data_IF_754664538270
#
_entry.id   IF_754664538270
#
_cell.length_a   1.000
_cell.length_b   1.000
_cell.length_c   1.000
_cell.angle_alpha   90.00
_cell.angle_beta   90.00
_cell.angle_gamma   90.00
#
_symmetry.space_group_name_H-M   'P 1'
#
loop_
_entity.id
_entity.type
_entity.pdbx_description
1 polymer ?
#
# COMPACT_ATOMS: atom_id res chain seq x y z
N UNK A 1 -10.70 -15.23 -14.42
CA UNK A 1 -12.43 -14.35 -14.79
C UNK A 1 -13.23 -15.56 -15.54
N UNK A 2 -13.84 -15.53 -15.62
CA UNK A 2 -14.91 -16.72 -16.24
C UNK A 2 -15.60 -15.89 -17.81
N UNK A 3 -15.02 -14.55 -17.60
CA UNK A 3 -16.09 -14.18 -18.56
C UNK A 3 -17.17 -13.67 -18.13
N UNK A 4 -17.46 -12.20 -18.55
CA UNK A 4 -19.27 -11.90 -18.33
C UNK A 4 -18.85 -10.62 -17.92
N UNK A 5 -20.78 -9.76 -17.47
CA UNK A 5 -20.90 -8.50 -17.30
C UNK A 5 -19.84 -7.89 -16.10
N UNK A 6 -19.16 -8.60 -15.04
CA UNK A 6 -17.95 -8.52 -14.16
C UNK A 6 -16.68 -7.49 -14.97
N UNK A 7 -16.55 -7.88 -16.69
CA UNK A 7 -15.68 -7.31 -17.39
C UNK A 7 -15.58 -5.77 -17.29
N UNK A 8 -16.88 -5.79 -17.72
CA UNK A 8 -16.97 -4.14 -17.87
C UNK A 8 -17.00 -3.13 -16.49
N UNK A 9 -16.83 -4.15 -15.13
CA UNK A 9 -16.66 -3.65 -14.30
C UNK A 9 -15.22 -3.60 -13.89
N UNK A 10 -14.31 -3.84 -14.41
CA UNK A 10 -12.92 -4.23 -14.60
C UNK A 10 -12.09 -5.34 -14.38
N UNK A 11 -12.89 -6.49 -14.38
CA UNK A 11 -12.17 -7.82 -14.05
C UNK A 11 -11.39 -8.24 -15.56
N UNK A 12 -10.53 -8.75 -15.00
CA UNK A 12 -9.23 -9.12 -16.16
C UNK A 12 -9.56 -10.80 -16.31
N UNK A 13 -9.57 -11.29 -17.73
CA UNK A 13 -9.38 -12.78 -17.81
C UNK A 13 -7.51 -12.91 -17.60
N UNK A 14 -7.54 -13.52 -16.51
CA UNK A 14 -5.93 -14.20 -16.22
C UNK A 14 -5.99 -15.28 -16.28
N UNK A 15 -5.00 -15.69 -16.76
CA UNK A 15 -4.57 -17.36 -17.00
C UNK A 15 -3.01 -17.87 -16.48
N UNK A 16 -2.59 -19.53 -15.92
CA UNK A 16 -1.79 -19.41 -15.38
C UNK A 16 -0.39 -18.93 -16.02
N UNK A 17 -0.69 -18.61 -17.40
CA UNK A 17 0.85 -17.94 -18.57
C UNK A 17 0.16 -16.54 -18.75
N UNK A 18 -0.40 -16.11 -17.61
CA UNK A 18 0.06 -14.45 -17.26
C UNK A 18 1.09 -14.27 -16.59
N UNK A 19 2.06 -13.16 -17.36
CA UNK A 19 3.39 -12.88 -17.10
C UNK A 19 3.27 -11.98 -15.73
N UNK A 20 4.21 -12.71 -14.52
CA UNK A 20 3.83 -11.72 -13.07
C UNK A 20 2.55 -12.32 -12.54
N UNK A 21 1.45 -12.76 -12.69
CA UNK A 21 0.42 -13.02 -12.18
C UNK A 21 0.41 -14.06 -10.76
N UNK A 22 0.22 -13.45 -9.95
CA UNK A 22 0.12 -13.95 -8.11
C UNK A 22 0.12 -15.69 -8.17
N UNK A 23 0.85 -16.26 -7.68
CA UNK A 23 0.29 -17.78 -7.54
C UNK A 23 0.78 -18.04 -6.39
N UNK A 24 -0.48 -18.55 -6.17
CA UNK A 24 -0.18 -20.11 -4.81
C UNK A 24 0.51 -21.13 -4.83
N UNK A 25 1.38 -21.23 -4.33
CA UNK A 25 1.67 -23.08 -4.54
C UNK A 25 1.24 -23.77 -2.86
N UNK A 26 -0.03 -24.85 -3.06
CA UNK A 26 -0.78 -25.55 -2.21
C UNK A 26 0.29 -26.42 -2.28
N UNK A 27 0.80 -27.70 -1.74
CA UNK A 27 1.76 -28.74 -1.42
C UNK A 27 0.47 -29.58 -2.06
N UNK A 28 -0.77 -29.59 -1.81
CA UNK A 28 -1.35 -31.16 -1.99
C UNK A 28 -2.66 -30.59 -3.58
N UNK A 29 -2.80 -28.95 -3.93
CA UNK A 29 -3.58 -28.58 -4.75
C UNK A 29 -2.84 -27.75 -5.82
N UNK A 30 -1.30 -28.13 -6.03
CA UNK A 30 -0.75 -27.22 -7.01
C UNK A 30 -0.85 -26.20 -7.35
N UNK A 31 -0.05 -25.26 -8.28
CA UNK A 31 -0.14 -23.82 -8.35
C UNK A 31 -1.28 -23.49 -8.61
N UNK A 32 -2.19 -22.96 -7.71
CA UNK A 32 -3.56 -21.61 -8.30
C UNK A 32 -3.14 -20.11 -8.41
N UNK A 33 -3.87 -19.63 -8.79
CA UNK A 33 -3.86 -18.22 -8.65
C UNK A 33 -4.90 -17.48 -8.23
N UNK A 34 -4.05 -16.37 -7.54
CA UNK A 34 -4.76 -15.37 -6.32
C UNK A 34 -5.45 -14.89 -6.68
N UNK A 35 -6.57 -14.49 -5.94
CA UNK A 35 -7.84 -13.75 -6.46
C UNK A 35 -7.78 -12.41 -6.57
N UNK A 36 -7.64 -12.10 -7.73
CA UNK A 36 -7.55 -10.80 -8.05
C UNK A 36 -9.09 -9.75 -7.99
N UNK A 37 -9.98 -10.08 -8.26
CA UNK A 37 -11.36 -9.69 -8.16
C UNK A 37 -11.05 -8.26 -9.40
N UNK A 38 -11.47 -7.07 -9.46
CA UNK A 38 -11.51 -5.92 -10.35
C UNK A 38 -9.69 -5.17 -10.08
N UNK A 39 -9.34 -5.59 -9.33
CA UNK A 39 -8.06 -5.22 -8.73
C UNK A 39 -6.64 -5.57 -9.61
N UNK A 40 -5.74 -4.96 -9.49
CA UNK A 40 -5.00 -5.51 -10.45
C UNK A 40 -3.83 -6.06 -9.61
N UNK A 41 -3.77 -6.10 -8.48
CA UNK A 41 -3.18 -7.12 -7.37
C UNK A 41 -4.25 -7.60 -6.52
N UNK A 42 -3.81 -9.07 -5.49
CA UNK A 42 -4.69 -9.56 -4.44
C UNK A 42 -3.83 -8.34 -3.28
N UNK A 43 -2.72 -8.27 -3.29
CA UNK A 43 -2.80 -7.09 -2.46
C UNK A 43 -3.46 -6.42 -2.29
N UNK A 44 -3.65 -4.99 -3.28
CA UNK A 44 -3.99 -4.11 -3.39
C UNK A 44 -5.85 -4.46 -3.28
N UNK A 45 -6.21 -5.22 -3.43
CA UNK A 45 -7.80 -5.51 -2.82
C UNK A 45 -7.95 -5.86 -1.30
N UNK A 46 -6.79 -6.77 -0.46
CA UNK A 46 -6.93 -6.70 0.51
C UNK A 46 -6.69 -5.46 1.34
N UNK A 47 -5.95 -4.60 0.83
CA UNK A 47 -5.73 -3.49 1.20
C UNK A 47 -6.79 -2.21 0.97
N UNK A 48 -7.51 -2.51 0.29
CA UNK A 48 -8.60 -1.80 0.01
C UNK A 48 -9.88 -2.00 1.11
N UNK A 49 -9.87 -3.36 1.20
CA UNK A 49 -10.90 -3.80 2.00
C UNK A 49 -10.47 -3.72 3.40
N UNK A 50 -9.25 -3.53 4.00
CA UNK A 50 -9.02 -2.99 5.13
C UNK A 50 -9.11 -1.77 5.18
N UNK A 51 -9.13 -0.73 4.35
CA UNK A 51 -9.74 0.55 4.55
C UNK A 51 -11.04 0.39 4.97
N UNK A 52 -11.96 -0.15 4.14
CA UNK A 52 -13.32 -0.69 3.90
C UNK A 52 -13.83 -1.24 5.71
N UNK A 53 -12.66 -1.99 6.14
CA UNK A 53 -13.12 -2.27 7.48
C UNK A 53 -12.85 -1.19 9.01
N UNK A 54 -11.79 -0.40 8.18
CA UNK A 54 -12.01 1.09 9.38
C UNK A 54 -12.63 1.78 9.66
N UNK A 55 -12.89 2.04 7.71
CA UNK A 55 -13.68 3.64 7.87
C UNK A 55 -15.30 3.63 8.35
N UNK A 56 -15.60 2.27 8.65
CA UNK A 56 -17.13 2.20 8.46
C UNK A 56 -17.67 1.01 9.60
N UNK A 57 -18.86 1.33 10.45
CA UNK A 57 -18.95 0.29 11.76
C UNK A 57 -19.56 -0.80 10.86
N UNK A 58 -19.35 -2.02 10.64
CA UNK A 58 -20.09 -2.84 10.28
C UNK A 58 -20.54 -3.81 11.36
N UNK A 59 -21.93 -4.76 11.02
CA UNK A 59 -22.21 -5.43 11.90
C UNK A 59 -21.28 -6.57 12.10
N UNK A 60 -20.70 -7.52 12.82
CA UNK A 60 -20.26 -8.81 13.60
C UNK A 60 -20.14 -9.78 11.88
N UNK A 61 -21.27 -9.67 11.48
CA UNK A 61 -21.33 -10.53 10.08
C UNK A 61 -20.65 -10.13 9.24
N UNK A 62 -20.66 -9.29 8.70
CA UNK A 62 -20.69 -8.38 7.52
C UNK A 62 -18.79 -8.09 7.88
N UNK A 63 -18.57 -7.65 8.86
CA UNK A 63 -16.96 -7.83 9.51
C UNK A 63 -16.19 -9.15 9.54
N UNK A 64 -16.76 -10.40 9.72
CA UNK A 64 -16.33 -11.05 9.52
C UNK A 64 -15.97 -11.98 7.63
N UNK A 65 -17.47 -11.43 6.97
CA UNK A 65 -17.42 -11.61 5.63
C UNK A 65 -15.80 -10.92 4.88
N UNK A 66 -15.63 -9.67 5.43
CA UNK A 66 -14.97 -8.64 4.95
C UNK A 66 -13.44 -9.56 5.29
N UNK A 67 -12.92 -9.81 6.66
CA UNK A 67 -12.39 -10.82 7.27
C UNK A 67 -11.60 -12.24 6.83
N UNK A 68 -13.02 -12.77 6.14
CA UNK A 68 -12.55 -14.03 5.41
C UNK A 68 -12.04 -13.55 3.98
N UNK A 69 -12.76 -12.55 3.36
CA UNK A 69 -12.03 -12.30 2.05
C UNK A 69 -10.50 -11.41 1.90
N UNK A 70 -10.44 -11.07 3.12
CA UNK A 70 -8.91 -10.55 3.40
C UNK A 70 -8.06 -11.94 3.36
N UNK A 71 -8.06 -12.76 4.01
CA UNK A 71 -7.69 -13.78 4.41
C UNK A 71 -7.21 -15.15 2.79
N UNK A 72 -8.55 -14.68 2.04
CA UNK A 72 -8.47 -15.71 1.02
C UNK A 72 -7.94 -15.31 0.13
N UNK A 73 -7.58 -14.14 0.17
CA UNK A 73 -6.06 -13.22 -0.61
C UNK A 73 -5.00 -13.47 -0.43
N UNK A 74 -4.55 -14.14 0.33
CA UNK A 74 -3.66 -14.27 0.43
C UNK A 74 -1.83 -13.27 1.09
N UNK A 75 -2.91 -12.42 1.01
CA UNK A 75 -2.05 -11.21 1.58
C UNK A 75 -1.15 -11.01 2.70
N UNK A 76 0.06 -11.63 3.25
CA UNK A 76 0.37 -11.97 4.10
C UNK A 76 0.89 -10.73 5.48
N UNK A 77 0.96 -9.20 4.43
CA UNK A 77 0.92 -7.85 4.85
C UNK A 77 -0.48 -7.35 5.62
N UNK A 78 -1.29 -8.20 4.87
CA UNK A 78 -2.82 -7.61 4.80
C UNK A 78 -3.84 -8.71 6.08
N UNK A 79 -3.01 -9.80 6.03
CA UNK A 79 -3.96 -10.42 7.56
C UNK A 79 -2.66 -10.42 8.70
N UNK A 80 -1.31 -10.07 8.84
CA UNK A 80 -0.47 -9.32 9.69
C UNK A 80 -1.22 -7.68 10.08
N UNK A 81 -2.01 -6.85 9.40
CA UNK A 81 -2.80 -5.87 9.35
C UNK A 81 -3.53 -6.08 9.99
N UNK A 82 -4.64 -7.07 9.42
CA UNK A 82 -6.10 -7.03 10.26
C UNK A 82 -5.87 -7.61 11.64
N UNK A 83 -4.69 -8.45 12.01
CA UNK A 83 -4.41 -9.05 13.54
C UNK A 83 -4.35 -7.92 14.28
N UNK A 84 -3.07 -6.79 13.95
CA UNK A 84 -3.01 -5.80 14.82
C UNK A 84 -4.19 -4.78 15.04
N UNK A 85 -4.95 -4.68 13.57
CA UNK A 85 -5.49 -3.56 14.00
C UNK A 85 -6.72 -3.69 15.05
N UNK A 86 -6.74 -4.84 15.94
CA UNK A 86 -7.34 -5.27 17.08
C UNK A 86 -6.71 -4.44 18.16
N UNK A 87 -5.34 -3.47 18.49
CA UNK A 87 -4.96 -2.61 19.09
C UNK A 87 -5.00 -1.43 18.64
N UNK A 88 -6.11 -1.04 19.71
CA UNK A 88 -6.95 0.16 19.87
C UNK A 88 -5.59 1.53 20.48
N UNK A 89 -4.23 1.25 21.01
CA UNK A 89 -3.78 1.74 21.63
C UNK A 89 -2.77 2.96 20.66
N UNK A 90 -3.19 4.44 20.27
CA UNK A 90 -2.42 4.91 19.61
C UNK A 90 -1.31 5.30 19.59
N UNK A 91 -0.26 5.58 20.69
CA UNK A 91 1.04 5.08 20.64
C UNK A 91 1.59 4.44 20.41
N UNK A 92 1.06 2.78 20.42
CA UNK A 92 1.51 1.81 19.84
C UNK A 92 1.78 1.62 18.60
N UNK A 93 0.12 1.93 17.94
CA UNK A 93 0.20 2.54 16.23
C UNK A 93 0.82 3.16 15.77
N UNK A 94 1.43 4.56 16.73
CA UNK A 94 2.34 5.04 15.87
C UNK A 94 3.63 4.63 15.65
N UNK A 95 4.17 4.38 16.94
CA UNK A 95 5.10 3.42 16.79
C UNK A 95 5.11 2.31 15.59
N UNK A 96 4.39 1.26 15.59
CA UNK A 96 4.12 0.48 14.38
C UNK A 96 4.40 0.93 13.34
N UNK A 97 3.40 2.58 12.82
CA UNK A 97 3.68 3.12 11.65
C UNK A 97 5.33 3.49 11.04
N UNK A 98 6.12 3.88 12.58
CA UNK A 98 7.63 4.40 12.29
C UNK A 98 8.41 3.27 11.38
N UNK A 99 8.02 2.12 12.48
CA UNK A 99 8.66 0.75 11.90
C UNK A 99 8.27 0.20 10.94
N UNK A 100 7.35 0.23 10.52
CA UNK A 100 6.93 -0.26 8.98
C UNK A 100 7.26 0.65 8.31
N UNK A 101 7.63 1.95 8.21
CA UNK A 101 8.61 2.76 7.61
C UNK A 101 9.60 2.54 7.43
N UNK A 102 10.31 2.65 8.42
CA UNK A 102 11.70 1.82 8.25
C UNK A 102 11.62 0.79 7.85
N UNK A 103 11.18 -0.29 7.69
CA UNK A 103 11.22 -1.51 7.60
C UNK A 103 11.16 -1.55 6.22
N UNK A 104 10.38 -0.53 5.19
CA UNK A 104 10.36 -0.57 3.92
C UNK A 104 11.82 0.17 3.20
N UNK A 105 12.65 0.76 4.12
CA UNK A 105 13.79 0.72 3.58
C UNK A 105 14.87 -0.41 3.15
N UNK A 106 14.39 -1.58 4.01
CA UNK A 106 15.25 -2.85 4.02
C UNK A 106 15.87 -3.29 2.08
N UNK A 107 15.07 -3.06 1.58
CA UNK A 107 15.40 -2.86 0.03
C UNK A 107 17.16 -2.25 -0.22
N UNK A 108 17.52 -1.38 0.71
CA UNK A 108 18.26 -1.16 0.41
C UNK A 108 19.71 -1.33 0.90
N UNK A 109 19.63 -2.43 1.48
CA UNK A 109 20.57 -3.11 2.43
C UNK A 109 21.44 -4.09 1.29
N UNK A 110 20.59 -4.22 0.20
CA UNK A 110 20.99 -5.21 -1.52
C UNK A 110 22.86 -4.77 -1.34
N UNK A 111 22.93 -3.07 -1.19
CA UNK A 111 24.05 -2.67 -1.23
C UNK A 111 25.69 -3.04 -1.09
N UNK A 112 25.27 -3.83 0.42
CA UNK A 112 26.03 -4.51 1.26
C UNK A 112 26.04 -5.90 0.86
N UNK A 113 25.46 -5.89 -0.63
CA UNK A 113 25.23 -7.77 -0.85
C UNK A 113 26.06 -8.15 -1.95
N UNK A 114 26.17 -8.88 -2.98
CA UNK A 114 26.04 -9.11 -4.28
C UNK A 114 25.24 -9.83 -4.84
N UNK A 115 24.10 -9.68 -4.53
CA UNK A 115 22.91 -10.18 -5.03
C UNK A 115 22.48 -10.09 -6.95
N UNK A 116 22.57 -10.75 -7.04
CA UNK A 116 22.65 -10.87 -8.74
C UNK A 116 20.77 -10.88 -9.05
N UNK A 117 20.37 -9.99 -10.39
CA UNK A 117 19.25 -9.90 -10.28
C UNK A 117 18.65 -11.35 -10.95
N UNK A 118 17.46 -12.19 -10.39
CA UNK A 118 17.20 -12.97 -10.90
C UNK A 118 15.53 -12.98 -11.83
N UNK A 119 15.43 -13.09 -13.11
CA UNK A 119 13.88 -12.69 -13.52
C UNK A 119 13.08 -14.15 -13.28
N UNK A 120 11.96 -13.33 -12.36
CA UNK A 120 11.35 -14.76 -11.74
C UNK A 120 10.97 -14.73 -10.22
N UNK A 121 12.28 -14.41 -9.50
CA UNK A 121 12.58 -14.34 -8.23
C UNK A 121 11.99 -13.26 -7.45
N UNK A 122 10.77 -13.37 -6.95
CA UNK A 122 10.01 -12.38 -6.74
C UNK A 122 10.64 -11.70 -5.35
N UNK A 123 11.58 -12.00 -4.42
CA UNK A 123 12.24 -11.69 -3.55
C UNK A 123 13.68 -10.92 -4.10
N UNK A 124 14.42 -11.75 -4.61
CA UNK A 124 15.20 -11.19 -5.22
C UNK A 124 15.44 -10.15 -5.94
N UNK A 125 14.30 -10.16 -7.25
CA UNK A 125 13.69 -8.52 -7.61
C UNK A 125 13.30 -7.66 -6.80
N UNK A 126 13.48 -7.50 -5.90
CA UNK A 126 12.89 -6.41 -5.10
C UNK A 126 13.83 -5.97 -4.01
N UNK A 127 15.29 -6.87 -3.93
CA UNK A 127 16.39 -6.82 -3.53
C UNK A 127 16.98 -5.78 -4.60
N UNK A 128 16.96 -6.15 -5.35
CA UNK A 128 17.85 -5.44 -6.45
C UNK A 128 17.82 -4.17 -6.54
N UNK A 129 15.74 -4.24 -6.80
CA UNK A 129 15.59 -2.81 -7.26
C UNK A 129 15.84 -1.92 -5.88
N UNK A 130 16.51 -2.35 -5.12
CA UNK A 130 17.27 -1.41 -4.26
C UNK A 130 18.41 -0.54 -4.62
N UNK A 131 19.38 -0.99 -5.56
CA UNK A 131 20.48 -0.28 -6.02
C UNK A 131 20.03 0.80 -6.88
N UNK A 132 18.91 0.79 -8.09
CA UNK A 132 18.74 1.75 -9.07
C UNK A 132 17.94 2.47 -8.05
N UNK A 133 16.91 2.30 -7.18
CA UNK A 133 16.64 3.32 -6.11
C UNK A 133 17.23 4.24 -5.61
N UNK A 134 17.88 3.46 -4.79
CA UNK A 134 19.28 4.35 -4.59
C UNK A 134 19.72 5.61 -5.14
N UNK A 135 19.97 5.02 -6.17
CA UNK A 135 20.88 6.22 -7.42
C UNK A 135 19.96 7.23 -7.52
N UNK A 136 18.49 6.97 -8.08
CA UNK A 136 17.52 7.96 -7.94
C UNK A 136 17.62 8.79 -6.46
N UNK A 137 17.45 8.21 -5.71
CA UNK A 137 17.15 8.84 -4.74
C UNK A 137 18.43 9.77 -3.98
N UNK A 138 19.67 9.27 -4.26
CA UNK A 138 20.98 10.70 -4.45
C UNK A 138 20.95 11.80 -5.34
N UNK A 139 20.59 11.43 -6.02
CA UNK A 139 20.14 12.38 -7.50
C UNK A 139 19.53 13.69 -7.12
N UNK A 140 18.21 13.15 -6.82
CA UNK A 140 17.14 14.35 -6.21
C UNK A 140 16.49 14.10 -5.07
N UNK A 141 17.48 13.98 -3.66
CA UNK A 141 17.36 13.33 -2.39
C UNK A 141 16.56 14.41 -2.02
N UNK A 142 16.69 16.05 -2.40
CA UNK A 142 15.78 16.85 -1.48
C UNK A 142 13.88 17.32 -2.08
N UNK A 143 13.90 17.08 -3.84
CA UNK A 143 12.70 17.20 -4.23
C UNK A 143 11.95 16.21 -4.71
N UNK A 144 12.73 14.68 -4.77
CA UNK A 144 12.55 13.89 -5.55
C UNK A 144 12.64 13.77 -7.24
N UNK A 145 11.92 13.36 -7.97
CA UNK A 145 12.01 12.93 -9.13
C UNK A 145 11.03 14.12 -9.89
N UNK A 146 9.77 13.98 -8.96
CA UNK A 146 8.67 14.51 -9.32
C UNK A 146 7.62 12.87 -9.22
N UNK A 147 6.40 13.72 -8.96
CA UNK A 147 4.97 12.90 -9.02
C UNK A 147 4.94 11.86 -10.11
N UNK A 148 4.89 10.62 -10.15
CA UNK A 148 5.32 9.21 -10.88
C UNK A 148 6.04 9.30 -12.27
N UNK A 149 7.29 9.98 -11.70
CA UNK A 149 8.49 10.47 -12.62
C UNK A 149 9.78 8.93 -11.93
N UNK A 150 9.37 8.12 -11.12
CA UNK A 150 10.00 7.20 -10.91
C UNK A 150 10.44 6.34 -11.83
N UNK A 151 9.44 5.56 -13.03
CA UNK A 151 9.48 4.57 -13.63
C UNK A 151 10.43 5.21 -15.08
N UNK A 152 10.38 6.57 -15.82
CA UNK A 152 11.04 7.67 -16.26
C UNK A 152 12.63 7.11 -15.74
N UNK A 153 12.74 7.78 -14.53
CA UNK A 153 13.77 8.14 -14.04
C UNK A 153 14.34 6.27 -13.93
N UNK A 154 13.76 5.55 -13.45
CA UNK A 154 14.54 4.22 -13.21
C UNK A 154 14.73 3.41 -14.70
N UNK A 155 14.48 3.86 -16.05
CA UNK A 155 15.06 3.60 -17.35
C UNK A 155 16.35 3.84 -17.38
N UNK A 156 16.80 4.98 -16.96
CA UNK A 156 18.50 5.59 -17.18
C UNK A 156 18.98 4.94 -16.04
N UNK A 157 18.63 4.38 -15.11
CA UNK A 157 19.68 3.38 -13.98
C UNK A 157 19.56 1.67 -14.32
N UNK A 158 18.36 1.51 -15.13
CA UNK A 158 18.76 0.01 -15.83
C UNK A 158 20.17 -0.16 -16.31
N UNK A 159 20.63 -1.05 -16.29
CA UNK A 159 21.79 -1.57 -17.69
C UNK A 159 20.65 -2.09 -18.77
N UNK A 160 20.58 -1.68 -20.03
CA UNK A 160 20.56 -2.31 -21.22
C UNK A 160 19.75 -3.97 -21.12
N UNK A 161 20.89 -4.59 -20.12
CA UNK A 161 20.40 -6.19 -20.23
C UNK A 161 19.70 -6.67 -19.20
N UNK A 162 18.98 -5.56 -18.49
CA UNK A 162 17.69 -5.71 -17.75
C UNK A 162 16.82 -4.39 -17.77
N UNK A 163 16.53 -3.90 -19.22
CA UNK A 163 15.17 -2.81 -19.46
C UNK A 163 14.43 -3.73 -20.06
N UNK A 164 13.41 -4.29 -19.37
CA UNK A 164 12.43 -5.26 -20.16
C UNK A 164 11.11 -4.61 -19.41
N UNK A 165 9.75 -5.13 -19.75
CA UNK A 165 8.67 -4.80 -19.49
C UNK A 165 8.23 -5.09 -18.09
N UNK A 166 8.84 -6.41 -17.71
CA UNK A 166 9.03 -7.11 -16.30
C UNK A 166 9.78 -6.05 -15.52
N UNK A 167 10.87 -5.66 -15.62
CA UNK A 167 11.32 -4.31 -14.86
C UNK A 167 11.32 -3.06 -14.70
N UNK A 168 10.33 -2.64 -15.49
CA UNK A 168 9.88 -1.62 -15.81
C UNK A 168 8.70 -1.53 -14.89
N UNK A 169 8.76 -1.15 -13.40
CA UNK A 169 8.21 -1.57 -12.29
C UNK A 169 8.32 -0.58 -11.11
N UNK A 170 7.26 -0.34 -10.62
CA UNK A 170 8.06 0.35 -9.42
C UNK A 170 8.72 -0.24 -8.31
N UNK A 171 9.51 0.48 -7.45
CA UNK A 171 9.87 -0.44 -5.77
C UNK A 171 8.80 -0.65 -5.15
N UNK A 172 8.92 -1.96 -4.95
CA UNK A 172 7.61 -3.10 -3.87
C UNK A 172 8.11 -1.93 -2.39
N UNK A 173 7.92 -0.84 -2.30
CA UNK A 173 8.28 -0.16 -1.27
C UNK A 173 7.53 1.07 -0.81
N UNK A 174 6.37 1.40 -0.57
CA UNK A 174 5.85 2.87 -0.43
C UNK A 174 7.01 3.93 -0.04
N UNK A 175 7.55 3.42 1.25
CA UNK A 175 8.31 4.88 1.78
C UNK A 175 9.30 4.95 0.87
N UNK A 176 10.02 4.16 -0.24
CA UNK A 176 11.31 4.29 -1.35
C UNK A 176 10.80 5.13 -2.15
N UNK A 177 9.48 4.26 -2.75
CA UNK A 177 8.93 5.15 -3.95
C UNK A 177 8.38 6.27 -3.65
N UNK A 178 7.84 7.29 -2.10
CA UNK A 178 7.10 8.47 -2.10
C UNK A 178 8.95 9.21 -1.75
N UNK A 179 9.87 8.42 -1.24
CA UNK A 179 11.13 9.30 -1.28
C UNK A 179 11.96 9.18 -2.90
N UNK A 180 11.96 8.36 -3.30
CA UNK A 180 12.32 8.45 -4.81
C UNK A 180 11.54 9.85 -5.62
N UNK A 181 10.11 10.44 -5.59
CA UNK A 181 9.14 11.02 -6.26
C UNK A 181 9.30 12.34 -5.57
N UNK A 182 9.24 12.43 -4.21
CA UNK A 182 8.61 13.47 -3.25
C UNK A 182 10.11 14.27 -2.66
N UNK A 183 11.26 13.09 -2.44
CA UNK A 183 12.33 13.62 -1.99
C UNK A 183 11.99 13.64 -0.45
N UNK A 184 13.05 14.10 0.62
CA UNK A 184 12.76 13.95 2.01
C UNK A 184 11.85 15.40 2.54
N UNK A 185 10.82 16.35 1.69
CA UNK A 185 10.16 16.82 2.11
C UNK A 185 8.66 16.52 1.78
N UNK A 186 8.47 15.30 1.35
CA UNK A 186 7.10 13.86 1.40
C UNK A 186 7.36 13.34 2.48
N UNK A 187 8.84 12.83 3.21
CA UNK A 187 8.98 12.44 4.23
C UNK A 187 8.60 12.65 5.48
N UNK A 188 9.07 14.00 5.16
CA UNK A 188 8.77 15.52 6.30
C UNK A 188 7.84 15.50 6.84
N UNK A 189 6.74 15.42 5.69
CA UNK A 189 5.05 15.94 6.04
C UNK A 189 4.54 14.94 6.41
N UNK A 190 4.86 13.72 6.09
CA UNK A 190 4.08 12.34 6.22
C UNK A 190 4.46 12.53 8.07
N UNK A 191 6.01 12.22 8.31
CA UNK A 191 5.96 12.59 9.60
C UNK A 191 5.19 13.09 10.53
N UNK A 192 5.49 14.39 9.85
CA UNK A 192 4.09 15.13 10.59
C UNK A 192 2.83 15.04 10.54
N UNK A 193 2.48 14.63 9.77
CA UNK A 193 0.86 14.14 9.68
C UNK A 193 1.04 13.14 10.92
N UNK A 194 1.82 12.09 10.81
CA UNK A 194 1.55 11.28 12.11
C UNK A 194 1.75 11.65 13.41
N UNK A 195 2.63 12.53 13.51
CA UNK A 195 3.21 12.94 14.71
C UNK A 195 2.23 13.62 15.45
N UNK A 196 1.26 14.68 14.85
CA UNK A 196 0.52 15.91 14.83
C UNK A 196 -1.00 15.13 14.90
N UNK A 197 -1.51 14.31 14.15
CA UNK A 197 -2.64 13.32 14.26
C UNK A 197 -3.67 13.22 15.84
N UNK A 198 -4.06 13.63 15.86
CA UNK A 198 -4.76 13.07 17.50
C UNK A 198 -5.92 12.36 17.32
N UNK A 199 -6.08 12.21 15.49
CA UNK A 199 -7.57 11.65 15.16
C UNK A 199 -7.57 10.50 14.79
N UNK A 200 -7.65 9.26 15.70
CA UNK A 200 -7.96 7.62 15.92
C UNK A 200 -8.20 7.15 14.64
N UNK A 201 -9.13 7.71 13.83
CA UNK A 201 -9.48 7.11 12.31
C UNK A 201 -8.34 7.35 11.43
N UNK A 202 -7.46 8.42 11.54
CA UNK A 202 -6.44 8.91 10.79
C UNK A 202 -5.86 7.90 10.79
N UNK A 203 -5.21 7.73 12.69
CA UNK A 203 -4.28 6.64 12.70
C UNK A 203 -4.09 5.90 11.97
N UNK A 204 -5.11 4.79 12.24
CA UNK A 204 -5.50 3.98 12.08
C UNK A 204 -5.80 3.26 10.46
N UNK A 205 -6.00 4.49 9.32
CA UNK A 205 -5.53 4.30 7.97
C UNK A 205 -4.41 4.54 7.87
N UNK A 206 -3.46 5.37 8.50
CA UNK A 206 -1.93 5.25 8.53
C UNK A 206 -1.78 4.34 8.64
N UNK A 207 -1.78 3.60 9.55
CA UNK A 207 -1.16 2.34 10.22
C UNK A 207 -1.55 0.96 9.08
N UNK A 208 -2.81 1.12 8.24
CA UNK A 208 -2.95 0.15 7.44
C UNK A 208 -2.15 0.52 6.39
N UNK A 209 -2.34 1.49 5.67
CA UNK A 209 -1.30 2.38 4.95
C UNK A 209 0.41 1.90 4.89
N UNK A 210 0.89 2.35 5.67
CA UNK A 210 2.46 1.77 6.39
C UNK A 210 2.46 0.88 6.49
N UNK A 211 1.77 -0.30 7.01
CA UNK A 211 2.11 -1.70 7.39
C UNK A 211 2.05 -2.52 5.91
N UNK A 212 1.18 -2.42 5.06
CA UNK A 212 0.99 -2.90 3.80
C UNK A 212 1.85 -2.17 2.62
N UNK A 213 1.84 -1.11 2.65
CA UNK A 213 2.69 -0.40 1.95
C UNK A 213 4.78 -0.52 2.19
N UNK A 214 4.75 -1.22 3.39
CA UNK A 214 6.48 -1.29 3.40
C UNK A 214 6.58 -2.35 2.77
N UNK A 215 5.69 -3.23 1.97
CA UNK A 215 6.04 -4.41 0.88
C UNK A 215 5.75 -4.00 0.01
N UNK A 216 5.15 -3.26 -0.88
CA UNK A 216 3.99 -2.97 -1.91
C UNK A 216 3.55 -1.44 -2.14
N UNK A 217 3.64 -1.30 -3.50
CA UNK A 217 3.82 0.46 -3.74
C UNK A 217 2.15 0.67 -4.30
N UNK A 218 1.27 -0.10 -4.09
CA UNK A 218 -0.37 0.17 -4.74
C UNK A 218 -0.99 0.90 -4.07
N UNK A 219 -0.74 1.58 -2.99
CA UNK A 219 -1.12 3.18 -2.42
C UNK A 219 -0.90 4.25 -3.08
N UNK A 220 0.45 4.41 -3.62
CA UNK A 220 0.63 5.26 -4.37
C UNK A 220 0.57 5.21 -5.98
N UNK A 221 0.04 4.25 -6.73
CA UNK A 221 0.37 3.90 -7.62
C UNK A 221 -1.22 3.38 -8.18
N UNK A 222 -1.98 2.92 -7.67
CA UNK A 222 -3.43 2.40 -7.98
C UNK A 222 -4.47 3.35 -7.64
N UNK A 223 -5.42 3.69 -8.72
CA UNK A 223 -6.37 4.54 -8.65
C UNK A 223 -7.30 4.06 -7.35
N UNK A 224 -7.62 3.13 -7.69
CA UNK A 224 -8.77 2.33 -6.73
C UNK A 224 -7.88 2.73 -5.21
N UNK A 225 -6.64 2.32 -4.99
CA UNK A 225 -6.84 2.87 -3.50
C UNK A 225 -6.43 4.15 -3.30
N UNK A 226 -5.64 4.74 -4.12
CA UNK A 226 -5.75 6.58 -3.71
C UNK A 226 -7.53 6.99 -3.83
N UNK A 227 -8.19 6.27 -4.75
CA UNK A 227 -9.88 7.18 -4.16
C UNK A 227 -10.25 6.54 -3.11
N UNK A 228 -9.90 5.47 -2.43
CA UNK A 228 -10.77 5.05 -0.49
C UNK A 228 -9.75 5.72 -0.04
N UNK A 229 -8.84 6.14 -0.72
CA UNK A 229 -8.07 6.77 0.67
C UNK A 229 -8.62 8.07 0.52
N UNK A 230 -8.68 9.03 -0.23
CA UNK A 230 -9.46 10.34 -0.54
C UNK A 230 -10.72 10.32 -0.22
N UNK A 231 -11.53 9.30 -0.20
CA UNK A 231 -13.21 8.89 0.61
C UNK A 231 -12.85 9.20 2.05
N UNK A 232 -11.56 8.07 2.64
CA UNK A 232 -11.77 7.76 3.83
C UNK A 232 -11.21 9.23 4.68
N UNK A 233 -10.79 10.32 4.30
CA UNK A 233 -10.16 11.79 4.10
C UNK A 233 -11.34 12.82 4.18
N UNK A 234 -12.32 12.38 3.16
CA UNK A 234 -13.41 13.36 3.48
C UNK A 234 -13.96 12.97 4.25
N UNK A 235 -14.53 11.45 4.52
CA UNK A 235 -15.21 11.36 5.80
C UNK A 235 -15.08 11.00 6.87
N UNK A 236 -13.59 11.58 7.13
CA UNK A 236 -12.95 12.21 8.62
C UNK A 236 -13.08 13.63 8.29
N UNK A 237 -13.14 14.73 7.55
CA UNK A 237 -13.22 15.85 7.46
C UNK A 237 -15.05 16.28 7.42
N UNK A 238 -15.76 15.35 7.02
CA UNK A 238 -17.33 15.65 7.23
C UNK A 238 -17.39 15.82 8.73
N UNK A 239 -17.10 14.23 9.27
CA UNK A 239 -17.04 14.12 10.96
C UNK A 239 -16.98 15.22 11.69
N UNK A 240 -15.85 15.52 11.39
CA UNK A 240 -15.01 16.68 12.45
C UNK A 240 -16.13 17.97 12.35
N UNK A 241 -16.17 18.22 11.20
CA UNK A 241 -17.42 19.42 10.97
C UNK A 241 -18.66 19.51 11.71
N UNK A 242 -19.31 18.13 11.42
CA UNK A 242 -20.53 17.89 12.41
C UNK A 242 -19.91 17.90 13.77
N UNK A 243 -19.12 17.43 14.20
CA UNK A 243 -18.38 17.61 16.22
C UNK A 243 -18.82 19.24 16.21
N UNK A 244 -18.08 20.11 15.46
CA UNK A 244 -17.97 21.02 15.94
C UNK A 244 -19.28 22.22 15.39
N UNK A 245 -19.88 21.74 14.65
CA UNK A 245 -21.52 22.12 14.40
C UNK A 245 -22.68 22.12 15.43
N UNK A 246 -22.32 20.66 16.31
CA UNK A 246 -23.69 20.51 17.14
C UNK A 246 -23.05 21.25 18.57
N UNK A 247 -22.04 21.48 19.00
CA UNK A 247 -21.30 22.26 20.17
C UNK A 247 -21.43 23.98 20.21
N UNK A 248 -21.06 24.20 18.86
CA UNK A 248 -22.52 25.70 18.65
C UNK A 248 -24.28 26.02 18.19
N UNK A 249 -24.41 24.67 18.76
CA UNK A 249 -26.37 25.13 18.43
C UNK A 249 -26.22 24.18 20.53
N UNK A 250 -25.39 23.51 21.27
CA UNK A 250 -25.77 23.75 22.52
C UNK A 250 -25.87 24.73 23.24
N UNK A 251 -24.38 25.27 22.82
CA UNK A 251 -24.42 26.91 23.97
C UNK A 251 -25.94 28.20 23.12
N UNK A 252 -25.91 27.40 21.78
CA UNK A 252 -26.92 28.60 21.33
C UNK A 252 -28.34 28.61 22.36
N UNK A 253 -29.02 27.04 22.78
CA UNK A 253 -29.97 26.81 23.88
C UNK A 253 -29.49 26.93 24.83
N UNK A 254 -28.46 27.46 25.27
CA UNK A 254 -28.31 27.84 26.93
C UNK A 254 -28.25 29.53 27.12
N UNK A 255 -28.47 30.14 26.27
CA UNK A 255 -28.47 31.26 26.22
C UNK A 255 -30.30 32.05 26.02
#
# INVERSE_FOLDING_TARGET
SIGGPLYLLGERAFNFYTPNIAKLNLTNLGIIIRPYSIFSHPNSLAGYLLIVLVIQKWSKPIKALISVAIVLTFSKAAILTLIFLQIKNIKILRKTIVVALLAGLLPLLVIFTNINYIPGDSFLTRAYMGYPTLEIIKQNFFTGTGLRAFIPSLAKHLSPSYLSHSSLQPVHSLPLLMLSELGIFGLVLLATIIKKSENPLLIQILFVVALTGAVDHYWWTLPQNQLILILALALISHRHSRAGGNLYKSNAKNK
#
